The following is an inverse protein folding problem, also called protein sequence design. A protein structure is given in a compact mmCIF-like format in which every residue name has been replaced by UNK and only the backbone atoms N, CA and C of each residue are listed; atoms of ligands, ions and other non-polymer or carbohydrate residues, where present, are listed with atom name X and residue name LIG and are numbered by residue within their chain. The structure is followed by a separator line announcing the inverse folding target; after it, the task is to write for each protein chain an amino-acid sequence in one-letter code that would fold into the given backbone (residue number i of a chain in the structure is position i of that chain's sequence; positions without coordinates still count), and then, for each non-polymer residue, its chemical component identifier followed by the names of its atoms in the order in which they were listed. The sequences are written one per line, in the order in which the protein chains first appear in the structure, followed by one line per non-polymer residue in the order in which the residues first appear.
data_IF_714807718029
#
_entry.id   IF_714807718029
#
_cell.length_a   1.000
_cell.length_b   1.000
_cell.length_c   1.000
_cell.angle_alpha   90.00
_cell.angle_beta   90.00
_cell.angle_gamma   90.00
#
_symmetry.space_group_name_H-M   'P 1'
#
loop_
_entity.id
_entity.type
_entity.pdbx_description
1 polymer ?
#
# COMPACT_ATOMS: atom_id res chain seq x y z
N UNK A 1 -8.93 9.56 6.49
CA UNK A 1 -9.90 9.68 5.71
C UNK A 1 -10.66 8.25 5.60
N UNK A 2 -9.82 7.36 5.32
CA UNK A 2 -10.86 5.60 5.53
C UNK A 2 -10.12 4.99 7.17
N UNK A 3 -9.68 5.90 7.96
CA UNK A 3 -9.19 4.85 9.58
C UNK A 3 -9.03 3.31 8.95
N UNK A 4 -7.99 3.10 8.36
CA UNK A 4 -7.28 2.10 8.30
C UNK A 4 -6.35 2.43 9.31
N UNK A 5 -5.76 1.45 10.02
CA UNK A 5 -4.52 1.32 11.24
C UNK A 5 -3.38 0.28 10.73
N UNK A 6 -2.32 0.78 10.18
CA UNK A 6 -1.35 0.00 9.51
C UNK A 6 -0.36 -0.78 11.23
N UNK A 7 -0.08 -2.05 10.66
CA UNK A 7 0.58 -3.42 11.79
C UNK A 7 1.67 -3.10 11.52
N UNK A 8 2.23 -2.89 9.85
CA UNK A 8 3.41 -2.99 9.71
C UNK A 8 3.54 -2.03 8.30
N UNK A 9 4.98 -1.46 8.43
CA UNK A 9 4.81 -0.12 6.67
C UNK A 9 6.63 -0.85 6.59
N UNK A 10 7.16 -0.77 5.50
CA UNK A 10 8.14 -1.39 5.23
C UNK A 10 8.43 -0.51 3.88
N UNK A 11 9.46 -0.17 3.75
CA UNK A 11 10.41 0.31 1.97
C UNK A 11 11.46 0.04 1.87
N UNK A 12 11.25 0.00 0.45
CA UNK A 12 12.69 -0.52 -0.32
C UNK A 12 13.18 0.34 -1.53
N UNK A 13 14.50 0.29 -2.02
CA UNK A 13 14.27 0.79 -3.63
C UNK A 13 13.80 -0.19 -4.39
N UNK A 14 13.18 0.07 -5.90
CA UNK A 14 12.92 -0.47 -6.56
C UNK A 14 13.50 -1.14 -7.40
N UNK A 15 13.02 -2.60 -7.40
CA UNK A 15 13.80 -2.93 -8.36
C UNK A 15 13.48 -3.00 -9.84
N UNK A 16 12.05 -2.46 -9.98
CA UNK A 16 11.25 -2.71 -11.02
C UNK A 16 11.33 -1.24 -12.24
N UNK A 17 11.67 -0.16 -10.78
CA UNK A 17 11.47 1.11 -11.68
C UNK A 17 12.72 1.92 -10.83
N UNK A 18 13.76 2.75 -11.88
CA UNK A 18 14.85 3.45 -12.06
C UNK A 18 14.44 4.54 -10.48
N UNK A 19 15.37 4.62 -9.89
CA UNK A 19 14.82 5.68 -8.94
C UNK A 19 13.13 5.57 -7.96
N UNK A 20 12.67 4.29 -7.70
CA UNK A 20 11.32 3.98 -7.54
C UNK A 20 11.77 3.77 -6.25
N UNK A 21 10.78 3.62 -5.28
CA UNK A 21 10.52 3.14 -3.93
C UNK A 21 9.76 2.02 -4.00
N UNK A 22 9.38 0.83 -3.58
CA UNK A 22 8.65 -0.03 -2.96
C UNK A 22 8.06 0.10 -1.84
N UNK A 23 6.71 -0.23 -1.19
CA UNK A 23 6.09 -0.62 -0.15
C UNK A 23 6.01 -1.73 0.41
N UNK A 24 6.02 -2.32 1.71
CA UNK A 24 5.01 -3.19 1.80
C UNK A 24 4.46 -2.91 2.76
N UNK A 25 2.98 -2.83 3.11
CA UNK A 25 2.17 -2.40 4.51
C UNK A 25 1.03 -3.63 4.80
N UNK A 26 1.13 -4.01 5.97
CA UNK A 26 0.36 -4.77 6.62
C UNK A 26 -0.88 -4.35 7.10
N UNK A 27 -2.33 -4.28 6.88
CA UNK A 27 -3.05 -3.33 7.62
C UNK A 27 -3.80 -4.45 8.81
N UNK A 28 -3.83 -3.65 9.70
CA UNK A 28 -4.96 -3.84 11.10
C UNK A 28 -6.33 -4.58 10.40
N UNK A 29 -7.28 -5.43 10.59
CA UNK A 29 -8.63 -5.66 10.33
C UNK A 29 -9.61 -4.29 10.76
N UNK A 30 -10.05 -3.58 10.05
CA UNK A 30 -11.52 -2.73 10.35
C UNK A 30 -11.37 -1.84 8.79
N UNK A 31 -11.74 -0.13 9.76
CA UNK A 31 -12.02 0.95 8.58
C UNK A 31 -12.57 0.64 7.46
N UNK A 32 -12.40 1.15 6.04
CA UNK A 32 -12.95 0.72 4.93
C UNK A 32 -11.32 0.64 4.02
N UNK A 33 -10.59 -0.19 3.84
CA UNK A 33 -9.80 -0.90 3.43
C UNK A 33 -10.00 -1.18 1.79
N UNK A 34 -11.41 -0.78 1.59
CA UNK A 34 -11.63 -1.11 0.16
C UNK A 34 -11.29 0.42 -0.48
N UNK A 35 -11.56 1.52 0.08
CA UNK A 35 -11.73 2.67 -0.14
C UNK A 35 -10.09 3.02 -0.40
N UNK A 36 -9.45 2.79 0.65
CA UNK A 36 -8.35 3.06 0.77
C UNK A 36 -7.09 2.37 -0.37
N UNK A 37 -7.50 1.08 -0.30
CA UNK A 37 -7.07 0.48 -1.52
C UNK A 37 -7.33 0.95 -3.31
N UNK A 38 -8.33 1.23 -3.11
CA UNK A 38 -8.61 1.87 -4.61
C UNK A 38 -8.04 3.37 -4.61
N UNK A 39 -8.54 4.25 -3.74
CA UNK A 39 -7.55 5.44 -3.42
C UNK A 39 -5.94 5.20 -3.62
N UNK A 40 -5.05 4.46 -3.45
CA UNK A 40 -3.77 4.15 -3.51
C UNK A 40 -3.01 3.67 -4.41
N UNK A 41 -4.04 2.90 -5.32
CA UNK A 41 -4.08 2.34 -6.45
C UNK A 41 -4.03 3.13 -7.62
N UNK A 42 -4.54 4.13 -7.43
CA UNK A 42 -4.44 5.55 -8.53
C UNK A 42 -3.14 6.02 -8.26
N UNK A 43 -2.29 6.11 -7.44
CA UNK A 43 -1.25 6.62 -7.18
C UNK A 43 0.21 5.94 -7.07
N UNK A 44 0.17 4.75 -7.46
CA UNK A 44 1.33 3.75 -7.50
C UNK A 44 1.12 2.58 -9.11
N UNK A 45 2.17 2.95 -9.72
CA UNK A 45 2.69 2.63 -10.88
C UNK A 45 2.63 1.01 -10.79
N UNK A 46 2.63 0.14 -9.50
CA UNK A 46 2.19 -1.45 -9.57
C UNK A 46 1.47 -1.21 -8.08
N UNK A 47 0.53 -2.46 -8.22
CA UNK A 47 -0.03 -2.19 -6.82
C UNK A 47 -0.50 -3.54 -6.95
N UNK A 48 -0.12 -4.35 -5.69
CA UNK A 48 -0.48 -6.02 -5.68
C UNK A 48 -1.06 -5.78 -4.22
N UNK A 49 -2.18 -6.18 -4.15
CA UNK A 49 -3.27 -7.28 -3.06
C UNK A 49 -2.66 -8.65 -3.14
N UNK A 50 -2.08 -8.77 -0.97
CA UNK A 50 -1.24 -10.34 -0.81
C UNK A 50 -2.31 -10.70 0.43
N UNK A 51 -3.40 -11.44 0.54
CA UNK A 51 -4.00 -12.12 1.31
C UNK A 51 -3.44 -13.18 2.02
#
# INVERSE_FOLDING_TARGET
KHRVNLLHIESRSSLRQVNGYEFMVECAPGGNLGLAIDALRAECNYFSVIS
#
